data_IF_845155520121
#
_entry.id   IF_845155520121
#
_cell.length_a   1.000
_cell.length_b   1.000
_cell.length_c   1.000
_cell.angle_alpha   90.00
_cell.angle_beta   90.00
_cell.angle_gamma   90.00
#
_symmetry.space_group_name_H-M   'P 1'
#
loop_
_entity.id
_entity.type
_entity.pdbx_description
1 polymer ?
#
# COMPACT_ATOMS: atom_id res chain seq x y z
N UNK A 1 54.62 -10.87 -28.91
CA UNK A 1 53.38 -11.33 -27.80
C UNK A 1 52.69 -11.25 -26.65
N UNK A 2 54.07 -10.75 -25.81
CA UNK A 2 53.53 -9.46 -24.49
C UNK A 2 53.03 -8.29 -24.87
N UNK A 3 53.70 -7.08 -26.16
CA UNK A 3 52.60 -5.92 -26.22
C UNK A 3 51.72 -6.07 -27.10
N UNK A 4 51.11 -7.44 -27.88
CA UNK A 4 49.62 -8.06 -27.87
C UNK A 4 48.83 -7.86 -26.80
N UNK A 5 49.37 -8.62 -25.54
CA UNK A 5 48.33 -8.71 -24.25
C UNK A 5 48.12 -7.91 -23.62
N UNK A 6 49.24 -6.74 -23.37
CA UNK A 6 49.62 -5.55 -22.45
C UNK A 6 48.76 -4.30 -23.34
N UNK A 7 48.36 -4.27 -24.82
CA UNK A 7 47.87 -3.49 -25.43
C UNK A 7 46.33 -4.06 -25.08
N UNK A 8 46.24 -5.35 -25.33
CA UNK A 8 44.48 -6.30 -24.68
C UNK A 8 44.26 -5.67 -23.85
N UNK A 9 44.86 -5.97 -22.24
CA UNK A 9 44.53 -5.74 -20.95
C UNK A 9 44.21 -3.64 -21.11
N UNK A 10 45.15 -3.27 -21.43
CA UNK A 10 45.09 -1.55 -21.48
C UNK A 10 43.38 -1.15 -21.90
N UNK A 11 43.04 -1.61 -23.17
CA UNK A 11 42.03 -1.55 -23.85
C UNK A 11 40.98 -1.90 -23.19
N UNK A 12 41.02 -2.79 -22.26
CA UNK A 12 39.86 -3.54 -21.24
C UNK A 12 39.68 -2.74 -20.13
N UNK A 13 40.44 -2.26 -19.54
CA UNK A 13 40.94 -1.21 -18.80
C UNK A 13 40.47 0.12 -19.04
N UNK A 14 40.68 0.31 -20.07
CA UNK A 14 40.20 2.05 -20.94
C UNK A 14 38.90 1.89 -20.92
N UNK A 15 38.23 0.54 -21.63
CA UNK A 15 36.56 0.06 -21.37
C UNK A 15 35.87 -0.08 -20.26
N UNK A 16 36.52 -0.34 -19.13
CA UNK A 16 35.98 -0.57 -18.07
C UNK A 16 36.03 0.93 -17.28
N UNK A 17 36.94 1.57 -17.51
CA UNK A 17 37.07 2.75 -17.00
C UNK A 17 35.86 4.06 -17.77
N UNK A 18 35.88 3.84 -18.90
CA UNK A 18 34.63 4.37 -19.68
C UNK A 18 33.04 4.35 -19.40
N UNK A 19 33.02 2.86 -19.36
CA UNK A 19 31.66 2.46 -18.89
C UNK A 19 31.55 2.52 -17.18
N UNK A 20 32.48 2.52 -16.45
CA UNK A 20 32.14 3.45 -15.43
C UNK A 20 31.90 4.98 -14.81
N UNK A 21 32.61 5.44 -16.13
CA UNK A 21 32.68 6.84 -16.36
C UNK A 21 31.40 7.58 -16.58
N UNK A 22 30.65 7.06 -17.06
CA UNK A 22 29.21 7.29 -17.38
C UNK A 22 27.85 7.40 -16.46
N UNK A 23 28.52 7.04 -15.16
CA UNK A 23 27.28 6.67 -14.19
C UNK A 23 28.01 7.32 -12.65
N UNK A 24 27.88 8.69 -13.15
CA UNK A 24 28.31 9.18 -11.69
C UNK A 24 26.95 9.95 -10.83
N UNK A 25 27.22 9.55 -9.51
CA UNK A 25 26.51 10.64 -8.43
C UNK A 25 25.00 10.26 -8.67
N UNK A 26 24.43 11.33 -8.88
CA UNK A 26 22.72 10.57 -8.86
C UNK A 26 22.25 9.86 -9.59
N UNK A 27 23.14 9.51 -10.99
CA UNK A 27 22.57 8.55 -12.15
C UNK A 27 22.67 7.18 -11.68
N UNK A 28 23.31 6.91 -10.49
CA UNK A 28 23.30 5.69 -9.94
C UNK A 28 22.19 4.96 -9.30
N UNK A 29 21.72 6.28 -8.78
CA UNK A 29 20.01 5.98 -7.76
C UNK A 29 18.62 5.25 -8.24
N UNK A 30 18.88 6.07 -10.61
CA UNK A 30 17.89 5.09 -10.87
C UNK A 30 17.15 3.55 -10.89
N UNK A 31 18.43 2.75 -10.60
CA UNK A 31 18.08 1.60 -10.34
C UNK A 31 18.08 0.82 -9.39
N UNK A 32 18.29 1.96 -7.97
CA UNK A 32 17.67 1.72 -6.61
C UNK A 32 16.32 2.08 -6.65
N UNK A 33 15.54 3.11 -7.13
CA UNK A 33 14.15 3.73 -6.39
C UNK A 33 13.43 2.56 -7.01
N UNK A 34 13.24 2.56 -7.80
CA UNK A 34 12.19 1.15 -8.15
C UNK A 34 12.23 -0.07 -7.37
N UNK A 35 12.96 -0.45 -6.25
CA UNK A 35 13.26 -1.61 -5.61
C UNK A 35 12.31 -1.74 -4.76
N UNK A 36 11.63 -3.31 -4.54
CA UNK A 36 10.63 -3.96 -3.59
C UNK A 36 10.91 -2.85 -2.27
N UNK A 37 10.03 -2.21 -1.34
CA UNK A 37 10.50 -1.89 -0.14
C UNK A 37 10.52 -3.33 0.33
N UNK A 38 11.45 -2.89 2.19
CA UNK A 38 11.35 -3.77 2.76
C UNK A 38 10.49 -4.39 3.63
N UNK A 39 9.23 -3.49 3.85
CA UNK A 39 7.67 -3.96 3.68
C UNK A 39 6.60 -3.55 3.34
N UNK A 40 7.29 -4.06 1.93
CA UNK A 40 6.09 -4.31 1.03
C UNK A 40 4.61 -4.83 1.26
N UNK A 41 4.29 -5.51 2.04
CA UNK A 41 2.82 -6.08 2.76
C UNK A 41 2.14 -4.69 3.08
N UNK A 42 3.22 -3.73 3.84
CA UNK A 42 2.37 -2.49 4.34
C UNK A 42 2.27 -1.77 3.83
N UNK A 43 3.21 -1.23 2.97
CA UNK A 43 3.19 -0.27 1.93
C UNK A 43 2.04 -0.28 0.79
N UNK A 44 2.39 -1.73 0.18
CA UNK A 44 0.77 -2.28 -0.23
C UNK A 44 -0.51 -2.07 0.22
N UNK A 45 -0.63 -2.38 1.32
CA UNK A 45 -2.16 -2.20 1.94
C UNK A 45 -2.46 -0.68 2.51
N UNK A 46 -1.27 0.06 2.68
CA UNK A 46 -1.41 1.66 2.54
C UNK A 46 -1.76 2.02 1.51
N UNK A 47 -1.49 1.93 0.44
CA UNK A 47 -1.80 2.13 -1.08
C UNK A 47 -3.09 2.04 -1.00
N UNK A 48 -3.66 0.75 -1.30
CA UNK A 48 -4.79 0.35 -1.37
C UNK A 48 -6.05 1.12 -0.69
N UNK A 49 -5.64 0.93 0.48
CA UNK A 49 -6.39 1.71 1.97
C UNK A 49 -6.44 3.08 1.22
N UNK A 50 -5.14 4.21 1.09
CA UNK A 50 -5.70 5.70 0.42
C UNK A 50 -6.12 6.35 -0.93
N UNK A 51 -6.33 5.13 -1.44
CA UNK A 51 -7.19 4.78 -3.24
C UNK A 51 -8.54 4.92 -2.78
N UNK A 52 -9.17 3.65 -1.56
CA UNK A 52 -10.40 3.62 -1.53
C UNK A 52 -10.73 4.75 -0.59
N UNK A 53 -10.05 5.20 0.25
CA UNK A 53 -10.15 6.25 1.19
C UNK A 53 -11.16 7.77 0.71
N UNK A 54 -10.44 7.74 -0.44
CA UNK A 54 -10.55 8.93 -1.35
C UNK A 54 -11.67 8.77 -2.37
N UNK A 55 -11.64 7.38 -3.00
CA UNK A 55 -12.83 7.31 -3.68
C UNK A 55 -14.46 7.19 -2.62
N UNK A 56 -13.94 6.66 -1.29
CA UNK A 56 -15.17 6.49 -0.42
C UNK A 56 -15.55 7.88 -0.10
N UNK A 57 -14.03 9.13 0.13
CA UNK A 57 -14.55 10.38 0.58
C UNK A 57 -15.66 10.90 -0.62
N UNK A 58 -14.75 10.82 -1.90
CA UNK A 58 -15.63 11.21 -3.09
C UNK A 58 -17.45 10.61 -3.26
N UNK A 59 -17.47 9.62 -3.00
CA UNK A 59 -18.44 8.80 -2.99
C UNK A 59 -19.63 9.45 -2.36
N UNK A 60 -18.98 9.74 -1.06
CA UNK A 60 -20.14 10.07 0.16
C UNK A 60 -20.48 11.35 -0.08
N UNK A 61 -19.38 12.43 -0.51
CA UNK A 61 -19.74 13.69 -0.98
C UNK A 61 -20.97 14.13 -1.74
N UNK A 62 -20.71 13.22 -2.93
CA UNK A 62 -21.96 12.92 -4.12
C UNK A 62 -23.19 12.25 -3.74
N UNK A 63 -23.12 11.34 -2.99
CA UNK A 63 -24.14 10.54 -2.34
C UNK A 63 -25.19 11.53 -1.11
N UNK A 64 -24.20 12.36 -0.66
CA UNK A 64 -25.04 13.48 0.22
C UNK A 64 -26.16 14.39 -0.21
N UNK A 65 -24.89 15.16 -1.43
CA UNK A 65 -25.53 16.08 -2.26
C UNK A 65 -27.09 15.24 -3.39
N UNK A 66 -26.32 14.15 -3.61
CA UNK A 66 -27.80 13.86 -4.85
C UNK A 66 -29.05 12.94 -3.27
N UNK A 67 -28.81 12.42 -2.75
CA UNK A 67 -29.69 11.84 -2.05
C UNK A 67 -30.17 12.93 -0.80
N UNK A 68 -29.72 13.44 -0.61
CA UNK A 68 -29.88 15.04 1.19
C UNK A 68 -29.51 14.17 1.76
N UNK A 69 -28.84 13.01 1.93
CA UNK A 69 -28.62 12.28 3.25
C UNK A 69 -28.09 13.27 4.69
N UNK A 70 -27.88 14.65 4.20
CA UNK A 70 -27.14 15.65 5.72
C UNK A 70 -28.49 15.57 6.10
N UNK A 71 -29.25 15.55 6.04
CA UNK A 71 -31.27 15.70 6.62
C UNK A 71 -30.82 14.61 8.02
N UNK A 72 -30.76 13.18 7.95
CA UNK A 72 -30.49 12.39 9.28
C UNK A 72 -29.10 12.05 9.06
N UNK A 73 -28.44 12.32 10.86
CA UNK A 73 -27.17 11.90 11.14
C UNK A 73 -26.83 10.62 10.84
N UNK A 74 -27.62 9.26 11.13
CA UNK A 74 -27.92 8.21 11.26
C UNK A 74 -28.02 7.41 9.84
N UNK A 75 -28.46 7.89 8.90
CA UNK A 75 -28.51 7.85 7.38
C UNK A 75 -27.16 7.51 6.62
N UNK A 76 -26.99 8.80 7.18
CA UNK A 76 -25.10 9.16 6.74
C UNK A 76 -24.09 8.21 7.24
N UNK A 77 -24.44 7.80 8.18
CA UNK A 77 -23.37 7.09 8.98
C UNK A 77 -23.76 5.36 8.95
N UNK A 78 -25.03 5.44 8.85
CA UNK A 78 -25.06 3.71 7.49
C UNK A 78 -24.65 3.81 6.05
N UNK A 79 -24.90 4.88 5.53
CA UNK A 79 -24.30 4.78 3.82
C UNK A 79 -23.11 4.94 3.61
N UNK A 80 -22.34 5.44 5.10
CA UNK A 80 -20.75 5.65 4.79
C UNK A 80 -20.28 3.96 5.14
N UNK A 81 -20.88 3.05 5.88
CA UNK A 81 -20.17 1.66 6.35
C UNK A 81 -20.55 1.20 5.07
N UNK A 82 -22.33 1.17 4.31
CA UNK A 82 -22.16 0.49 2.76
C UNK A 82 -21.04 0.83 2.27
N UNK A 83 -21.05 2.06 2.28
CA UNK A 83 -20.16 2.50 0.56
C UNK A 83 -18.58 2.23 1.24
N UNK A 84 -18.32 2.11 2.39
CA UNK A 84 -16.63 1.54 2.62
C UNK A 84 -16.39 0.11 2.40
N UNK A 85 -17.76 -0.65 2.63
CA UNK A 85 -17.90 -2.26 2.26
C UNK A 85 -17.77 -2.23 0.99
N UNK A 86 -18.60 -1.44 0.35
CA UNK A 86 -18.46 -1.83 -1.80
C UNK A 86 -17.31 -1.70 -1.96
N UNK A 87 -16.76 -0.13 -1.47
CA UNK A 87 -15.53 0.13 -2.01
C UNK A 87 -13.85 -0.75 -1.93
N UNK A 88 -14.01 -2.15 -0.67
CA UNK A 88 -13.35 -2.47 -0.07
C UNK A 88 -12.35 -3.43 -1.63
N UNK A 89 -13.73 -3.75 -2.52
CA UNK A 89 -12.70 -4.68 -3.75
C UNK A 89 -11.68 -3.71 -4.56
N UNK A 90 -11.93 -2.06 -4.25
CA UNK A 90 -10.82 -1.32 -5.06
C UNK A 90 -9.57 -1.52 -4.33
N UNK A 91 -9.35 -1.23 -2.86
CA UNK A 91 -8.71 -1.70 -1.88
C UNK A 91 -7.80 -2.76 -1.82
N UNK A 92 -8.55 -3.82 -2.05
CA UNK A 92 -8.30 -5.59 -2.56
C UNK A 92 -7.38 -5.42 -3.91
N UNK A 93 -8.07 -4.91 -4.89
CA UNK A 93 -7.59 -4.90 -6.23
C UNK A 93 -6.29 -3.83 -6.60
N UNK A 94 -6.22 -2.68 -5.66
CA UNK A 94 -4.62 -2.24 -6.11
C UNK A 94 -3.62 -2.45 -5.27
N UNK A 95 -4.03 -2.91 -3.81
CA UNK A 95 -3.13 -3.63 -2.98
C UNK A 95 -2.30 -5.15 -3.53
N UNK A 96 -3.40 -5.42 -3.68
CA UNK A 96 -3.02 -6.59 -4.71
C UNK A 96 -2.17 -6.90 -6.43
N UNK A 97 -2.55 -6.25 -6.78
CA UNK A 97 -2.02 -5.52 -8.02
C UNK A 97 -0.68 -4.98 -7.26
N UNK A 98 -0.35 -4.24 -7.08
CA UNK A 98 1.01 -3.06 -6.27
C UNK A 98 1.63 -4.80 -5.97
N UNK A 99 1.62 -5.70 -4.56
CA UNK A 99 2.25 -6.51 -4.57
C UNK A 99 2.61 -7.32 -5.24
N UNK A 100 1.74 -8.13 -6.50
CA UNK A 100 1.68 -8.79 -7.27
C UNK A 100 3.39 -8.37 -8.38
N UNK A 101 3.36 -7.01 -8.54
CA UNK A 101 4.17 -6.06 -9.63
C UNK A 101 5.53 -6.54 -8.70
N UNK A 102 6.11 -5.90 -7.53
CA UNK A 102 6.92 -5.93 -6.56
C UNK A 102 7.42 -8.05 -6.47
N UNK A 103 6.80 -8.71 -7.18
CA UNK A 103 7.06 -10.01 -6.80
C UNK A 103 6.89 -10.42 -5.56
N UNK A 104 6.05 -10.19 -4.86
CA UNK A 104 5.26 -10.62 -3.60
C UNK A 104 5.12 -11.83 -3.37
N UNK A 105 5.65 -12.78 -2.51
CA UNK A 105 5.43 -14.45 -2.57
C UNK A 105 3.96 -14.68 -1.57
N UNK A 106 4.28 -13.53 -0.45
CA UNK A 106 2.93 -14.22 0.76
C UNK A 106 1.87 -13.23 0.03
N UNK A 107 1.15 -13.15 -0.37
CA UNK A 107 -0.19 -12.38 -0.77
C UNK A 107 -1.29 -12.60 0.01
N UNK A 108 -1.37 -13.55 0.54
CA UNK A 108 -2.59 -14.21 1.77
C UNK A 108 -1.93 -13.08 2.52
N UNK A 109 -1.07 -13.12 2.89
CA UNK A 109 -0.32 -11.89 4.15
C UNK A 109 -1.11 -10.59 4.22
N UNK A 110 -0.50 -10.43 2.99
CA UNK A 110 -0.68 -9.12 2.10
C UNK A 110 -2.21 -8.54 2.13
N UNK A 111 -3.26 -9.46 1.92
CA UNK A 111 -4.25 -9.41 1.46
C UNK A 111 -4.94 -8.95 3.20
N UNK A 112 -4.67 -9.72 3.58
CA UNK A 112 -5.39 -9.91 5.28
C UNK A 112 -4.77 -8.58 5.99
N UNK A 113 -3.30 -8.39 5.33
CA UNK A 113 -3.06 -6.76 5.77
C UNK A 113 -3.38 -5.86 5.85
N UNK A 114 -3.87 -5.81 4.32
CA UNK A 114 -4.51 -4.67 3.88
C UNK A 114 -6.13 -4.57 4.12
N UNK A 115 -6.69 -5.62 4.51
CA UNK A 115 -8.35 -5.26 5.17
C UNK A 115 -8.45 -5.19 6.46
N UNK A 116 -7.65 -5.23 7.44
CA UNK A 116 -7.12 -5.07 8.78
C UNK A 116 -6.81 -4.40 9.32
N UNK A 117 -5.81 -3.60 8.25
CA UNK A 117 -4.69 -2.13 8.73
C UNK A 117 -5.69 -1.22 9.18
N UNK A 118 -6.30 -0.93 8.13
CA UNK A 118 -7.36 0.52 8.56
C UNK A 118 -8.55 0.18 9.42
N UNK A 119 -9.17 -0.92 9.15
CA UNK A 119 -10.27 -0.84 9.89
C UNK A 119 -9.73 -1.75 11.43
N UNK A 120 -8.29 -2.35 11.72
CA UNK A 120 -7.78 -2.35 12.54
C UNK A 120 -7.80 -1.03 13.63
N UNK A 121 -6.68 -0.17 12.68
CA UNK A 121 -6.62 1.37 13.72
C UNK A 121 -8.16 2.22 13.87
N UNK A 122 -8.86 2.08 13.20
CA UNK A 122 -10.30 3.02 13.87
C UNK A 122 -10.42 1.91 15.00
N UNK A 123 -11.15 0.72 14.90
CA UNK A 123 -11.66 -0.06 16.16
C UNK A 123 -10.76 -0.09 17.02
N UNK A 124 -8.95 0.43 17.20
CA UNK A 124 -8.41 0.38 18.32
C UNK A 124 -8.67 1.87 18.79
N UNK A 125 -9.01 2.64 17.93
CA UNK A 125 -9.54 3.91 18.55
C UNK A 125 -10.72 3.98 18.92
N UNK A 126 -11.61 3.16 18.50
CA UNK A 126 -12.86 3.22 19.19
C UNK A 126 -13.27 2.54 19.98
N UNK A 127 -12.70 1.70 20.50
CA UNK A 127 -12.14 0.57 21.88
C UNK A 127 -11.96 1.59 22.95
N UNK A 128 -10.83 2.43 22.72
CA UNK A 128 -10.31 3.48 23.33
C UNK A 128 -10.84 3.68 24.06
N UNK A 129 -12.12 4.74 22.62
CA UNK A 129 -12.90 6.14 23.34
C UNK A 129 -14.15 5.46 24.30
N UNK A 130 -14.45 4.34 23.81
CA UNK A 130 -15.39 3.31 24.65
C UNK A 130 -15.42 2.91 25.97
N UNK A 131 -13.93 2.68 25.69
CA UNK A 131 -13.57 2.63 27.45
C UNK A 131 -13.37 3.47 28.35
N UNK A 132 -13.00 4.98 27.80
CA UNK A 132 -13.67 5.88 28.24
C UNK A 132 -14.52 6.39 28.33
N UNK A 133 -15.45 6.31 27.54
CA UNK A 133 -17.28 6.37 27.76
C UNK A 133 -18.11 5.72 28.81
N UNK A 134 -17.81 4.15 28.97
CA UNK A 134 -18.27 3.85 29.45
C UNK A 134 -17.71 4.11 31.33
N UNK A 135 -16.99 4.26 31.71
CA UNK A 135 -15.77 5.00 32.45
C UNK A 135 -16.90 6.28 32.90
N UNK A 136 -17.21 6.99 31.93
CA UNK A 136 -17.74 8.03 32.33
C UNK A 136 -19.23 7.95 32.49
N UNK A 137 -19.93 6.86 32.14
CA UNK A 137 -20.73 6.23 32.33
C UNK A 137 -21.85 7.03 30.93
N UNK A 138 -21.02 7.61 30.09
CA UNK A 138 -21.58 8.30 28.72
C UNK A 138 -22.57 7.60 28.21
N UNK A 139 -24.37 8.38 27.78
CA UNK A 139 -25.46 7.90 27.06
C UNK A 139 -24.71 7.25 25.62
N UNK A 140 -23.60 7.68 25.29
CA UNK A 140 -23.11 7.63 23.72
C UNK A 140 -21.98 6.26 23.52
N UNK A 141 -21.88 5.66 24.82
CA UNK A 141 -21.33 4.08 24.60
C UNK A 141 -21.27 3.18 23.84
N UNK A 142 -20.75 2.80 23.42
CA UNK A 142 -21.16 1.91 22.06
C UNK A 142 -21.83 0.34 22.66
N UNK A 143 -23.06 0.72 22.22
CA UNK A 143 -23.80 -1.26 22.63
C UNK A 143 -22.56 -2.14 22.21
N UNK A 144 -22.67 -3.75 23.23
CA UNK A 144 -22.28 -4.62 22.65
C UNK A 144 -22.28 -5.40 21.21
N UNK A 145 -23.88 -5.22 21.31
CA UNK A 145 -24.60 -5.65 20.44
C UNK A 145 -24.37 -4.98 18.68
N UNK A 146 -23.95 -3.44 18.82
CA UNK A 146 -23.27 -2.80 17.62
C UNK A 146 -21.57 -3.27 17.28
N UNK A 147 -21.37 -3.49 18.30
CA UNK A 147 -19.46 -4.24 18.17
C UNK A 147 -19.69 -5.18 16.88
N UNK A 148 -20.59 -6.21 17.63
CA UNK A 148 -20.67 -7.78 17.09
C UNK A 148 -20.90 -7.41 15.86
N UNK A 149 -22.17 -6.55 15.42
CA UNK A 149 -22.93 -6.00 13.98
C UNK A 149 -21.88 -5.63 12.82
N UNK A 150 -21.05 -4.75 13.59
CA UNK A 150 -19.63 -4.18 12.75
C UNK A 150 -18.78 -5.37 12.35
N UNK A 151 -18.34 -5.72 13.38
CA UNK A 151 -17.28 -7.12 13.35
C UNK A 151 -18.14 -8.43 12.20
N UNK A 152 -18.99 -8.42 11.80
CA UNK A 152 -19.92 -8.90 11.10
C UNK A 152 -19.85 -9.04 9.51
N UNK A 153 -20.63 -7.68 9.92
CA UNK A 153 -20.02 -6.64 8.39
C UNK A 153 -18.94 -6.91 7.75
N UNK A 154 -17.90 -6.50 8.69
CA UNK A 154 -16.45 -6.96 8.11
C UNK A 154 -15.92 -8.02 7.67
N UNK A 155 -16.45 -8.95 8.40
CA UNK A 155 -16.00 -10.75 7.92
C UNK A 155 -16.93 -11.21 7.06
N UNK A 156 -18.25 -11.07 6.85
CA UNK A 156 -19.16 -11.44 5.70
C UNK A 156 -19.34 -10.30 4.50
N UNK A 157 -18.84 -8.93 4.75
CA UNK A 157 -18.59 -8.25 3.44
C UNK A 157 -17.04 -8.12 3.22
N UNK A 158 -16.38 -7.22 4.12
CA UNK A 158 -15.54 -6.54 3.99
C UNK A 158 -14.33 -7.64 3.35
N UNK A 159 -14.23 -8.42 4.11
CA UNK A 159 -13.13 -9.48 3.50
C UNK A 159 -12.97 -9.96 2.63
N UNK A 160 -14.39 -11.07 1.95
CA UNK A 160 -14.78 -11.52 1.13
C UNK A 160 -14.24 -10.64 -0.58
N UNK A 161 -15.18 -9.12 -0.36
CA UNK A 161 -15.08 -8.53 -1.27
C UNK A 161 -13.81 -7.59 -1.18
N UNK A 162 -12.23 -7.42 -0.31
CA UNK A 162 -11.28 -7.35 -0.47
C UNK A 162 -10.80 -8.54 -0.86
N UNK A 163 -10.93 -9.76 -0.70
CA UNK A 163 -10.12 -10.97 -1.30
C UNK A 163 -10.19 -11.11 -3.32
N UNK A 164 -11.29 -10.83 -3.09
CA UNK A 164 -12.09 -10.76 -4.82
C UNK A 164 -11.07 -9.81 -5.39
N UNK A 165 -11.40 -8.55 -4.81
CA UNK A 165 -10.32 -7.30 -5.59
C UNK A 165 -8.88 -8.16 -5.77
N UNK A 166 -8.52 -8.38 -4.28
CA UNK A 166 -7.41 -9.48 -4.32
C UNK A 166 -7.02 -10.07 -5.43
N UNK A 167 -7.48 -10.89 -5.79
CA UNK A 167 -7.43 -12.14 -6.68
C UNK A 167 -7.28 -11.49 -8.04
N UNK A 168 -8.34 -10.48 -8.65
CA UNK A 168 -8.80 -9.98 -9.45
C UNK A 168 -7.34 -9.04 -10.09
N UNK A 169 -7.07 -8.24 -9.11
CA UNK A 169 -5.34 -7.44 -9.12
C UNK A 169 -4.57 -8.12 -9.31
N UNK A 170 -4.34 -9.49 -8.70
CA UNK A 170 -3.01 -10.04 -8.71
C UNK A 170 -2.84 -10.50 -10.03
N UNK A 171 -4.49 -10.83 -10.81
CA UNK A 171 -4.00 -11.68 -12.36
C UNK A 171 -4.10 -10.73 -12.90
N UNK A 172 -4.61 -9.63 -13.01
CA UNK A 172 -4.39 -8.37 -13.56
C UNK A 172 -3.34 -7.33 -13.43
N UNK A 173 -2.29 -7.87 -12.77
CA UNK A 173 -1.32 -6.85 -12.92
C UNK A 173 -0.96 -6.43 -13.64
N UNK A 174 -0.32 -7.32 -15.02
CA UNK A 174 0.20 -7.09 -15.92
C UNK A 174 2.15 -7.09 -15.22
N UNK A 175 3.10 -6.92 -16.19
CA UNK A 175 4.50 -6.89 -15.84
C UNK A 175 5.07 -5.82 -15.32
N UNK A 176 5.63 -5.43 -14.47
CA UNK A 176 6.08 -4.41 -14.10
C UNK A 176 6.58 -3.40 -15.03
N UNK A 177 6.53 -2.01 -15.07
CA UNK A 177 6.63 -1.35 -16.06
C UNK A 177 7.46 -0.37 -15.33
N UNK A 178 8.80 -0.75 -14.75
CA UNK A 178 9.49 0.03 -14.69
C UNK A 178 10.36 1.35 -15.65
N UNK A 179 10.69 2.42 -15.60
CA UNK A 179 11.16 2.98 -17.02
C UNK A 179 12.90 2.30 -16.84
N UNK A 180 13.10 2.18 -15.49
CA UNK A 180 14.92 1.54 -15.94
C UNK A 180 14.89 0.36 -15.89
N UNK A 181 15.86 -0.52 -15.41
CA UNK A 181 16.31 -1.66 -15.33
C UNK A 181 16.75 -1.95 -13.64
N UNK A 182 15.94 -2.39 -12.74
CA UNK A 182 16.32 -2.54 -11.42
C UNK A 182 17.62 -3.46 -11.15
N UNK A 183 18.42 -2.55 -9.82
CA UNK A 183 19.67 -3.23 -9.46
C UNK A 183 19.23 -4.25 -8.39
N UNK A 184 19.87 -5.41 -8.81
CA UNK A 184 19.50 -6.52 -7.64
C UNK A 184 20.41 -6.13 -6.46
N UNK A 185 21.44 -5.53 -6.16
CA UNK A 185 21.54 -5.87 -4.82
C UNK A 185 22.22 -4.49 -4.18
N UNK A 186 21.46 -3.74 -3.36
CA UNK A 186 21.90 -2.74 -3.00
C UNK A 186 23.38 -2.10 -2.84
N UNK A 187 23.57 -1.41 -3.51
CA UNK A 187 25.21 -0.73 -3.35
C UNK A 187 25.77 0.09 -1.86
N UNK A 188 26.31 -0.17 -1.46
CA UNK A 188 27.20 0.39 -0.60
C UNK A 188 26.65 1.77 -0.23
N UNK A 189 26.24 2.03 0.51
CA UNK A 189 25.87 3.84 0.78
C UNK A 189 27.38 4.21 1.11
N UNK A 190 28.63 4.92 0.63
CA UNK A 190 29.46 5.88 1.51
C UNK A 190 29.14 6.29 2.27
N UNK A 191 30.04 6.51 3.44
CA UNK A 191 29.85 6.90 4.48
C UNK A 191 30.05 8.34 4.26
N UNK A 192 28.92 8.77 5.05
CA UNK A 192 28.78 10.50 4.82
C UNK A 192 30.06 11.28 6.10
N UNK A 193 31.10 11.90 4.84
CA UNK A 193 31.96 12.57 5.80
C UNK A 193 31.26 13.88 5.82
N UNK A 194 30.62 14.27 7.45
CA UNK A 194 30.61 14.69 8.27
C UNK A 194 30.08 16.45 7.79
N UNK A 195 31.47 16.93 6.65
CA UNK A 195 31.11 18.17 6.66
C UNK A 195 31.93 18.36 5.31
N UNK A 196 30.96 19.26 4.06
CA UNK A 196 31.85 20.56 3.71
C UNK A 196 31.61 21.63 4.36
#
# INVERSE_FOLDING_TARGET
>A
MVIFLVGVVIVILMRTDRDLGDEYGWKLVHGDVFRAPRHLTFFSALNGAGIQLILMAFAIIVATIVGNLYTERAIMLTASIFIYALTSVISGYYSGSMYAKYNGKRWIIAMMTSSLLWPGIVSGTAFIINFIAIYYQTSRAIPFTTMLAILAIWIFLVLPLTLFGAIVGRNWAGMPNFPCRINPIPRPIPDKTWQV
#
